data_IF_201690021292
#
_entry.id   IF_201690021292
#
_cell.length_a   1.000
_cell.length_b   1.000
_cell.length_c   1.000
_cell.angle_alpha   90.00
_cell.angle_beta   90.00
_cell.angle_gamma   90.00
#
_symmetry.space_group_name_H-M   'P 1'
#
loop_
_entity.id
_entity.type
_entity.pdbx_description
1 polymer ?
#
# COMPACT_ATOMS: atom_id res chain seq x y z
N UNK A 1 -2.57 -20.67 24.43
CA UNK A 1 -3.23 -19.44 25.50
C UNK A 1 -4.17 -19.04 24.53
N UNK A 2 -5.58 -18.95 24.77
CA UNK A 2 -7.04 -18.41 24.36
C UNK A 2 -6.50 -16.21 24.36
N UNK A 3 -5.77 -16.33 24.17
CA UNK A 3 -6.19 -14.83 24.72
C UNK A 3 -6.94 -14.09 23.82
N UNK A 4 -7.18 -13.91 22.18
CA UNK A 4 -7.65 -13.48 21.32
C UNK A 4 -9.14 -13.95 21.43
N UNK A 5 -10.05 -12.73 21.30
CA UNK A 5 -11.47 -12.99 21.75
C UNK A 5 -12.12 -13.46 20.42
N UNK A 6 -11.27 -12.56 19.25
CA UNK A 6 -12.20 -12.77 17.91
C UNK A 6 -11.26 -12.39 16.76
N UNK A 7 -12.02 -12.83 14.92
CA UNK A 7 -10.53 -12.25 14.38
C UNK A 7 -11.56 -12.32 13.29
N UNK A 8 -10.72 -11.14 12.23
CA UNK A 8 -11.50 -11.02 10.47
C UNK A 8 -10.73 -12.10 9.71
N UNK A 9 -11.21 -12.60 8.78
CA UNK A 9 -10.47 -13.32 7.50
C UNK A 9 -11.08 -12.83 6.40
N UNK A 10 -10.40 -12.15 6.05
CA UNK A 10 -10.82 -11.40 4.59
C UNK A 10 -10.10 -11.52 3.50
N UNK A 11 -10.90 -13.13 2.64
CA UNK A 11 -10.25 -13.25 1.39
C UNK A 11 -8.87 -14.35 1.81
N UNK A 12 -9.10 -14.77 3.19
CA UNK A 12 -8.02 -15.62 3.32
C UNK A 12 -8.53 -16.63 4.11
N UNK A 13 -8.16 -18.28 3.97
CA UNK A 13 -8.81 -19.76 4.22
C UNK A 13 -7.84 -20.04 5.03
N UNK A 14 -6.99 -20.08 6.36
CA UNK A 14 -5.89 -20.39 7.09
C UNK A 14 -6.31 -21.28 8.03
N UNK A 15 -7.74 -22.17 8.37
CA UNK A 15 -8.16 -24.03 7.91
C UNK A 15 -7.49 -24.75 6.93
N UNK A 16 -7.41 -24.47 5.67
CA UNK A 16 -6.91 -25.33 4.81
C UNK A 16 -5.32 -25.03 4.41
N UNK A 17 -4.87 -22.98 4.49
CA UNK A 17 -3.81 -22.46 3.59
C UNK A 17 -2.56 -22.65 4.79
N UNK A 18 -2.92 -22.80 5.95
CA UNK A 18 -1.94 -22.07 7.26
C UNK A 18 -1.51 -23.54 7.63
N UNK A 19 -0.38 -22.84 8.22
CA UNK A 19 0.76 -24.26 8.14
C UNK A 19 0.41 -24.59 9.89
N UNK A 20 0.44 -26.18 9.54
CA UNK A 20 -0.29 -26.68 10.88
C UNK A 20 -1.83 -26.57 10.64
N UNK A 21 -2.17 -26.62 9.79
CA UNK A 21 -3.92 -26.49 9.65
C UNK A 21 -4.53 -27.19 11.15
N UNK A 22 -4.03 -27.86 11.57
CA UNK A 22 -5.41 -29.04 12.75
C UNK A 22 -5.22 -27.52 13.51
N UNK A 23 -4.07 -27.36 14.21
CA UNK A 23 -3.73 -26.17 15.27
C UNK A 23 -4.90 -24.81 15.08
N UNK A 24 -4.96 -24.26 13.37
CA UNK A 24 -5.36 -23.12 13.06
C UNK A 24 -7.18 -23.46 13.13
N UNK A 25 -7.53 -24.92 12.62
CA UNK A 25 -8.95 -24.87 12.95
C UNK A 25 -9.48 -25.42 14.73
N UNK A 26 -7.93 -25.35 15.23
CA UNK A 26 -8.66 -25.86 17.01
C UNK A 26 -8.45 -24.39 17.31
N UNK A 27 -7.95 -23.32 16.96
CA UNK A 27 -7.97 -21.67 17.62
C UNK A 27 -9.18 -21.07 17.17
N UNK A 28 -9.22 -21.08 15.90
CA UNK A 28 -10.84 -20.54 15.34
C UNK A 28 -12.02 -21.44 16.26
N UNK A 29 -12.06 -22.54 16.56
CA UNK A 29 -13.47 -23.07 17.10
C UNK A 29 -13.04 -22.26 18.59
N UNK A 30 -12.43 -21.80 19.37
CA UNK A 30 -11.85 -20.90 20.48
C UNK A 30 -12.13 -20.09 20.87
N UNK A 31 -12.31 -19.21 19.69
CA UNK A 31 -12.52 -17.56 19.11
C UNK A 31 -14.43 -17.16 20.25
N UNK A 32 -14.55 -16.24 20.51
CA UNK A 32 -16.03 -15.81 21.09
C UNK A 32 -16.20 -15.49 19.60
N UNK A 33 -15.79 -14.71 18.78
CA UNK A 33 -16.62 -14.38 17.63
C UNK A 33 -15.63 -14.59 16.41
N UNK A 34 -15.98 -14.86 14.86
CA UNK A 34 -15.06 -14.78 13.70
C UNK A 34 -15.74 -14.10 12.62
N UNK A 35 -15.60 -13.37 11.99
CA UNK A 35 -15.96 -12.91 11.05
C UNK A 35 -15.16 -12.92 9.80
N UNK A 36 -16.04 -13.48 8.39
CA UNK A 36 -15.45 -14.38 7.34
C UNK A 36 -15.87 -13.40 6.28
N UNK A 37 -14.67 -12.84 4.99
CA UNK A 37 -15.32 -12.11 4.64
C UNK A 37 -15.23 -12.73 3.16
N UNK A 38 -15.66 -13.66 2.20
CA UNK A 38 -14.89 -14.24 1.11
C UNK A 38 -16.39 -14.35 -0.02
N UNK A 39 -15.74 -14.99 -1.36
CA UNK A 39 -16.78 -15.26 -2.06
C UNK A 39 -17.85 -16.65 -2.01
N UNK A 40 -17.12 -17.40 -0.97
CA UNK A 40 -17.57 -18.39 -1.13
C UNK A 40 -17.54 -19.00 0.30
N UNK A 41 -18.30 -20.27 0.86
CA UNK A 41 -18.22 -20.45 2.20
C UNK A 41 -17.20 -21.56 2.20
N UNK A 42 -16.12 -21.19 2.94
CA UNK A 42 -14.88 -21.23 3.24
C UNK A 42 -14.14 -22.48 4.48
N UNK A 43 -13.48 -23.33 4.40
CA UNK A 43 -13.49 -24.27 5.61
C UNK A 43 -13.16 -23.06 6.97
N UNK A 44 -12.46 -22.18 6.51
CA UNK A 44 -12.37 -21.11 7.99
C UNK A 44 -13.67 -21.04 8.66
N UNK A 45 -14.72 -21.03 7.49
CA UNK A 45 -16.12 -20.42 7.80
C UNK A 45 -16.70 -21.64 8.50
N UNK A 46 -17.03 -22.63 7.90
CA UNK A 46 -17.80 -24.29 8.35
C UNK A 46 -17.01 -24.98 8.93
N UNK A 47 -15.64 -24.31 9.65
CA UNK A 47 -14.60 -24.84 10.78
C UNK A 47 -15.18 -25.56 12.13
N UNK A 48 -16.80 -24.99 12.33
CA UNK A 48 -17.59 -25.69 13.46
C UNK A 48 -18.07 -26.60 13.51
N UNK A 49 -18.37 -26.93 12.29
CA UNK A 49 -19.56 -28.04 11.96
C UNK A 49 -18.87 -28.98 10.58
N UNK A 50 -17.90 -28.60 9.51
CA UNK A 50 -18.04 -29.77 8.70
C UNK A 50 -16.44 -29.84 8.52
N UNK A 51 -15.46 -29.58 9.69
CA UNK A 51 -13.83 -30.28 10.30
C UNK A 51 -13.83 -31.49 10.98
N UNK A 52 -13.67 -32.28 10.01
CA UNK A 52 -13.80 -33.75 10.59
C UNK A 52 -13.28 -34.12 12.02
N UNK A 53 -12.79 -33.31 12.37
CA UNK A 53 -12.80 -33.30 13.96
C UNK A 53 -13.91 -32.30 15.09
N UNK A 54 -14.80 -32.28 14.23
CA UNK A 54 -15.91 -31.78 15.08
C UNK A 54 -16.89 -33.09 15.14
N UNK A 55 -17.18 -33.47 16.03
CA UNK A 55 -18.40 -34.38 16.47
C UNK A 55 -19.78 -33.86 16.87
N UNK A 56 -20.19 -32.92 17.70
CA UNK A 56 -20.96 -31.90 17.96
C UNK A 56 -20.44 -30.53 17.62
N UNK A 57 -21.18 -30.21 16.92
CA UNK A 57 -20.89 -29.04 16.63
C UNK A 57 -21.41 -27.84 17.41
N UNK A 58 -22.66 -28.13 18.38
CA UNK A 58 -23.22 -27.36 18.99
C UNK A 58 -21.76 -27.02 20.45
N UNK A 59 -21.21 -27.94 20.42
CA UNK A 59 -20.19 -27.83 21.57
C UNK A 59 -18.72 -27.05 21.20
N UNK A 60 -19.12 -25.80 19.77
CA UNK A 60 -18.27 -25.03 19.17
C UNK A 60 -18.88 -23.69 20.08
N UNK A 61 -17.97 -22.87 21.11
CA UNK A 61 -18.42 -21.27 21.53
C UNK A 61 -18.45 -20.72 20.24
N UNK A 62 -17.86 -20.23 19.12
CA UNK A 62 -17.44 -19.64 18.38
C UNK A 62 -18.86 -18.76 17.62
N UNK A 63 -18.96 -17.93 17.73
CA UNK A 63 -20.17 -17.36 16.48
C UNK A 63 -19.50 -16.77 15.38
N UNK A 64 -19.77 -17.69 14.22
CA UNK A 64 -19.59 -17.06 13.01
C UNK A 64 -20.24 -16.14 12.19
N UNK A 65 -19.77 -15.07 11.46
CA UNK A 65 -20.45 -14.02 10.33
C UNK A 65 -19.62 -14.33 9.04
N UNK A 66 -20.18 -14.97 8.52
CA UNK A 66 -20.10 -15.13 6.67
C UNK A 66 -20.62 -14.26 6.30
N UNK A 67 -19.99 -13.19 5.73
CA UNK A 67 -20.58 -12.09 4.81
C UNK A 67 -19.99 -12.05 3.33
N UNK A 68 -20.93 -12.52 2.54
CA UNK A 68 -20.58 -11.89 0.83
C UNK A 68 -19.88 -11.20 0.70
N UNK A 69 -18.31 -11.38 -0.54
CA UNK A 69 -17.54 -10.57 -0.72
C UNK A 69 -18.16 -10.03 -2.53
N UNK A 70 -18.16 -9.41 -2.60
CA UNK A 70 -17.89 -8.99 -4.69
C UNK A 70 -16.64 -9.49 -4.68
N UNK A 71 -16.64 -9.89 -5.69
CA UNK A 71 -15.66 -10.26 -6.67
C UNK A 71 -14.72 -9.22 -7.74
N UNK A 72 -13.67 -9.67 -8.05
CA UNK A 72 -13.09 -8.52 -8.74
C UNK A 72 -13.28 -7.91 -9.58
N UNK A 73 -14.49 -8.80 -10.84
CA UNK A 73 -15.32 -8.26 -11.96
C UNK A 73 -16.10 -7.17 -11.18
N UNK A 74 -17.10 -6.95 -10.14
CA UNK A 74 -18.20 -6.74 -9.50
C UNK A 74 -18.00 -5.54 -8.35
N UNK A 75 -16.85 -4.97 -8.61
CA UNK A 75 -16.37 -3.65 -7.93
C UNK A 75 -15.51 -2.83 -9.00
N UNK A 76 -14.65 -1.69 -8.63
CA UNK A 76 -13.88 -0.82 -9.05
C UNK A 76 -12.98 -1.11 -7.95
N UNK A 77 -11.40 -0.64 -8.36
CA UNK A 77 -10.30 -0.12 -8.17
C UNK A 77 -9.22 -0.20 -8.44
N UNK A 78 -7.67 -0.66 -7.84
CA UNK A 78 -6.32 -0.79 -8.51
C UNK A 78 -6.05 -1.95 -7.46
N UNK A 79 -5.14 -2.76 -8.55
CA UNK A 79 -4.21 -3.67 -7.93
C UNK A 79 -2.71 -3.19 -8.17
N UNK A 80 -2.08 -4.07 -7.48
CA UNK A 80 -0.37 -3.78 -7.73
C UNK A 80 0.02 -4.55 -7.95
N UNK A 81 0.61 -5.29 -9.43
CA UNK A 81 1.19 -6.80 -9.70
C UNK A 81 2.50 -6.47 -9.18
N UNK A 82 3.20 -7.51 -9.76
CA UNK A 82 4.73 -7.90 -8.94
C UNK A 82 5.84 -6.90 -9.92
N UNK A 83 5.44 -6.14 -10.59
CA UNK A 83 6.46 -5.20 -11.44
C UNK A 83 6.10 -3.90 -10.67
N UNK A 84 5.26 -3.77 -9.75
CA UNK A 84 4.96 -2.87 -8.90
C UNK A 84 3.97 -1.79 -9.59
N UNK A 85 3.21 -2.57 -10.91
CA UNK A 85 2.36 -1.45 -11.52
C UNK A 85 1.05 -1.85 -11.19
N UNK A 86 0.38 -0.61 -11.04
CA UNK A 86 -1.00 0.31 -10.25
C UNK A 86 -1.87 0.08 -11.56
N UNK A 87 -2.78 -0.84 -11.79
CA UNK A 87 -3.86 -0.57 -12.98
C UNK A 87 -4.97 -0.45 -12.25
N UNK A 88 -5.87 0.48 -12.55
CA UNK A 88 -7.11 0.60 -12.09
C UNK A 88 -7.93 -0.53 -12.92
N UNK A 89 -9.04 -1.07 -12.53
CA UNK A 89 -10.47 -1.45 -13.23
C UNK A 89 -11.43 -1.04 -12.75
N UNK A 90 -12.55 -1.01 -13.85
CA UNK A 90 -13.63 -0.85 -13.59
C UNK A 90 -14.70 -1.91 -13.47
N UNK A 91 -15.63 -1.78 -12.33
CA UNK A 91 -16.44 -2.66 -12.59
C UNK A 91 -16.85 -3.14 -13.68
N UNK A 92 -17.32 -4.82 -13.85
CA UNK A 92 -17.93 -5.14 -15.54
C UNK A 92 -19.49 -5.52 -15.27
N UNK A 93 -19.76 -5.86 -13.38
CA UNK A 93 -21.47 -6.04 -13.72
C UNK A 93 -21.69 -5.75 -12.27
N UNK A 94 -22.98 -5.41 -11.68
CA UNK A 94 -23.38 -5.30 -10.50
C UNK A 94 -22.76 -6.57 -9.38
N UNK A 95 -22.67 -6.99 -8.11
CA UNK A 95 -22.56 -8.05 -7.41
C UNK A 95 -24.11 -8.52 -7.33
N UNK A 96 -23.73 -10.00 -7.27
CA UNK A 96 -24.97 -10.57 -7.28
C UNK A 96 -25.48 -10.94 -5.65
N UNK A 97 -26.80 -10.42 -5.45
CA UNK A 97 -27.87 -10.41 -4.45
C UNK A 97 -27.26 -9.40 -3.66
N UNK A 98 -26.53 -9.97 -2.19
CA UNK A 98 -26.57 -8.93 -1.30
C UNK A 98 -24.79 -9.00 -0.97
N UNK A 99 -24.23 -9.35 -1.67
CA UNK A 99 -22.66 -9.05 -1.97
C UNK A 99 -22.03 -7.37 -1.96
N UNK A 100 -21.19 -7.56 -1.36
CA UNK A 100 -20.66 -5.96 -1.09
C UNK A 100 -19.45 -6.04 -1.66
N UNK A 101 -18.62 -4.56 -1.87
CA UNK A 101 -17.33 -4.70 -2.10
C UNK A 101 -16.50 -4.67 -0.40
N UNK A 102 -15.42 -5.02 -0.75
CA UNK A 102 -14.17 -4.70 0.85
C UNK A 102 -14.08 -3.51 1.31
N UNK A 103 -14.28 -2.52 0.14
CA UNK A 103 -14.17 -1.22 0.66
C UNK A 103 -15.38 -0.85 0.84
N UNK A 104 -16.77 -1.35 0.70
CA UNK A 104 -18.18 -1.14 1.36
C UNK A 104 -18.00 -1.86 2.31
N UNK A 105 -17.34 -2.75 2.71
CA UNK A 105 -17.90 -3.19 4.42
C UNK A 105 -16.56 -2.75 5.19
N UNK A 106 -15.34 -2.49 5.10
CA UNK A 106 -14.53 -2.07 5.76
C UNK A 106 -15.39 -0.07 6.23
N UNK A 107 -15.51 0.45 5.06
CA UNK A 107 -16.21 1.87 5.26
C UNK A 107 -17.37 2.10 6.06
N UNK A 108 -18.32 0.91 5.81
CA UNK A 108 -19.85 0.92 6.94
C UNK A 108 -19.07 -0.06 8.08
N UNK A 109 -18.45 -0.46 8.64
CA UNK A 109 -17.90 -0.76 9.39
C UNK A 109 -17.13 -0.06 10.21
N UNK A 110 -16.42 1.28 9.39
CA UNK A 110 -15.94 2.36 9.94
C UNK A 110 -16.71 3.45 10.53
N UNK A 111 -17.51 3.51 9.77
CA UNK A 111 -19.08 4.77 10.08
C UNK A 111 -19.80 4.15 11.49
N UNK A 112 -20.09 2.52 11.37
CA UNK A 112 -20.48 2.34 12.53
C UNK A 112 -19.55 2.66 13.94
N UNK A 113 -18.45 2.42 13.85
CA UNK A 113 -17.67 2.15 14.82
C UNK A 113 -17.31 3.81 15.27
N UNK A 114 -17.15 4.77 14.30
CA UNK A 114 -17.61 6.28 14.54
C UNK A 114 -18.41 6.53 15.51
N UNK A 115 -20.22 5.97 15.06
CA UNK A 115 -20.90 6.36 15.62
C UNK A 115 -20.87 5.97 17.04
N UNK A 116 -20.53 4.29 17.05
CA UNK A 116 -20.15 4.48 18.54
C UNK A 116 -19.40 4.80 19.31
N UNK A 117 -18.81 5.19 19.59
CA UNK A 117 -17.48 6.09 20.13
C UNK A 117 -17.52 7.29 19.86
N UNK A 118 -18.62 7.98 19.25
CA UNK A 118 -19.10 9.27 19.03
C UNK A 118 -18.70 10.50 20.26
N UNK A 119 -19.54 9.92 20.98
CA UNK A 119 -19.53 10.32 23.28
C UNK A 119 -18.94 9.96 23.48
N UNK A 120 -17.68 8.90 23.43
CA UNK A 120 -16.97 8.64 24.18
C UNK A 120 -16.06 9.32 25.04
N UNK A 121 -16.19 9.34 26.42
CA UNK A 121 -15.19 10.65 27.22
C UNK A 121 -13.52 9.83 27.20
N UNK A 122 -13.31 8.61 26.77
CA UNK A 122 -11.70 7.68 27.18
C UNK A 122 -11.09 7.76 25.74
N UNK A 123 -9.58 8.64 26.43
CA UNK A 123 -8.68 8.98 25.69
C UNK A 123 -8.73 7.77 24.52
N UNK A 124 -8.50 6.71 24.66
CA UNK A 124 -8.45 5.47 24.21
C UNK A 124 -9.26 5.19 22.72
N UNK A 125 -10.04 5.96 22.78
CA UNK A 125 -11.52 5.94 21.53
C UNK A 125 -11.16 7.23 20.96
N UNK A 126 -9.75 8.19 21.25
CA UNK A 126 -9.83 9.49 20.69
C UNK A 126 -9.28 9.20 19.21
N UNK A 127 -8.57 7.93 18.81
CA UNK A 127 -8.56 7.69 17.46
C UNK A 127 -9.56 7.77 16.53
N UNK A 128 -10.71 6.63 16.81
CA UNK A 128 -11.83 6.62 16.13
C UNK A 128 -12.37 7.88 15.51
N UNK A 129 -12.57 8.70 16.64
CA UNK A 129 -13.81 10.19 16.58
C UNK A 129 -12.30 11.22 15.95
N UNK A 130 -11.26 11.03 15.62
CA UNK A 130 -10.85 11.96 14.90
C UNK A 130 -9.85 11.23 13.57
N UNK A 131 -10.82 10.08 12.87
CA UNK A 131 -9.98 9.37 12.18
C UNK A 131 -11.25 10.01 10.94
N UNK A 132 -10.20 10.30 9.83
CA UNK A 132 -10.79 11.41 8.73
C UNK A 132 -11.56 10.06 7.55
N UNK A 133 -12.62 9.85 7.35
CA UNK A 133 -13.79 9.03 6.83
C UNK A 133 -14.54 9.17 6.04
N UNK A 134 -14.24 10.05 5.26
CA UNK A 134 -15.36 10.97 4.19
C UNK A 134 -15.12 10.66 2.72
N UNK A 135 -15.80 9.09 2.63
CA UNK A 135 -15.55 8.97 1.47
C UNK A 135 -17.04 8.49 0.18
N UNK A 136 -17.99 9.11 0.94
CA UNK A 136 -19.58 9.30 0.84
C UNK A 136 -20.45 9.23 -0.59
N UNK A 137 -19.13 9.56 -1.65
CA UNK A 137 -19.42 9.98 -3.26
C UNK A 137 -19.42 8.86 -4.29
N UNK A 138 -19.86 7.46 -3.46
CA UNK A 138 -19.42 6.74 -4.18
C UNK A 138 -20.28 6.36 -5.82
N UNK A 139 -19.98 5.74 -6.78
CA UNK A 139 -20.46 5.63 -7.31
C UNK A 139 -21.13 4.62 -8.17
N UNK A 140 -20.87 3.50 -7.56
CA UNK A 140 -21.30 1.88 -8.05
C UNK A 140 -22.83 1.82 -8.16
N UNK A 141 -23.42 2.94 -7.98
CA UNK A 141 -24.90 2.55 -7.73
C UNK A 141 -25.42 1.68 -6.62
N UNK A 142 -24.71 1.18 -5.36
CA UNK A 142 -25.05 0.75 -4.78
C UNK A 142 -24.95 1.44 -3.36
N UNK A 143 -25.88 1.54 -2.98
CA UNK A 143 -25.84 2.21 -1.37
C UNK A 143 -24.50 2.12 -0.02
N UNK A 144 -24.39 3.31 0.13
CA UNK A 144 -22.88 3.09 0.84
C UNK A 144 -21.69 2.86 0.44
N UNK A 145 -21.24 2.57 -0.65
CA UNK A 145 -20.29 2.16 -1.41
C UNK A 145 -19.63 3.44 -1.44
N UNK A 146 -18.25 3.20 -0.83
CA UNK A 146 -17.43 4.51 -0.91
C UNK A 146 -16.59 4.68 -2.41
N UNK A 147 -16.26 6.07 -2.58
CA UNK A 147 -15.32 6.34 -3.94
C UNK A 147 -13.78 5.98 -3.33
N UNK A 148 -13.77 5.01 -4.27
CA UNK A 148 -12.45 4.15 -4.25
C UNK A 148 -11.37 5.18 -4.95
N UNK A 149 -11.48 6.42 -6.23
CA UNK A 149 -10.94 7.37 -6.55
C UNK A 149 -10.42 8.15 -5.60
N UNK A 150 -11.52 8.61 -4.70
CA UNK A 150 -11.17 9.48 -3.93
C UNK A 150 -9.88 8.90 -3.08
N UNK A 151 -10.50 7.85 -2.14
CA UNK A 151 -9.20 6.88 -1.63
C UNK A 151 -7.99 7.15 -2.66
N UNK A 152 -8.07 6.14 -3.57
CA UNK A 152 -6.88 6.89 -4.16
C UNK A 152 -5.88 8.07 -4.40
N UNK A 153 -6.75 9.00 -4.40
CA UNK A 153 -6.43 10.04 -4.15
C UNK A 153 -5.92 10.57 -2.67
N UNK A 154 -6.30 10.33 -1.94
CA UNK A 154 -5.84 10.53 -0.34
C UNK A 154 -4.34 9.55 -0.43
N UNK A 155 -4.65 8.21 -0.85
CA UNK A 155 -3.14 7.59 -1.25
C UNK A 155 -2.61 8.46 -1.50
N UNK A 156 -2.35 8.81 -2.39
CA UNK A 156 -1.53 10.35 -3.69
C UNK A 156 -0.92 10.89 -2.66
N UNK A 157 -1.75 11.42 -1.84
CA UNK A 157 -1.64 12.70 -1.01
C UNK A 157 -1.81 14.26 -1.95
N UNK A 158 -2.21 15.28 -0.66
CA UNK A 158 -2.36 16.78 -0.86
C UNK A 158 -1.82 17.92 -0.46
N UNK A 159 -1.60 18.49 -0.62
CA UNK A 159 -1.82 20.31 0.32
C UNK A 159 -2.98 20.14 1.09
N UNK A 160 -2.71 20.50 2.42
CA UNK A 160 -3.31 20.35 3.41
C UNK A 160 -4.44 22.07 3.33
N UNK A 161 -3.77 23.04 3.35
CA UNK A 161 -4.16 24.21 2.96
C UNK A 161 -5.36 24.28 1.51
N UNK A 162 -4.55 23.81 0.62
CA UNK A 162 -5.32 23.99 -0.48
C UNK A 162 -6.38 23.25 -1.33
N UNK A 163 -6.17 22.21 -0.44
CA UNK A 163 -6.25 20.37 -1.04
C UNK A 163 -6.45 19.94 -2.30
N UNK A 164 -5.07 20.39 -2.68
CA UNK A 164 -4.64 20.48 -4.15
C UNK A 164 -3.71 19.12 -4.22
N UNK A 165 -3.69 18.19 -5.02
CA UNK A 165 -3.04 16.74 -4.95
C UNK A 165 -1.31 17.23 -5.20
N UNK A 166 -0.60 16.47 -4.79
CA UNK A 166 0.56 15.91 -5.13
C UNK A 166 1.04 15.41 -6.14
N UNK A 167 2.17 16.14 -6.88
CA UNK A 167 2.51 15.82 -8.16
C UNK A 167 3.56 14.73 -8.28
N UNK A 168 3.89 14.24 -6.95
CA UNK A 168 4.83 14.19 -6.24
C UNK A 168 5.77 13.84 -5.07
N UNK A 169 6.81 12.95 -4.87
CA UNK A 169 6.72 12.79 -3.25
C UNK A 169 8.12 14.32 -2.98
N UNK A 170 8.22 14.69 -4.46
CA UNK A 170 9.33 16.12 -3.86
C UNK A 170 8.55 17.48 -3.30
N UNK A 171 7.43 17.17 -3.11
CA UNK A 171 6.20 17.70 -2.23
C UNK A 171 6.21 17.65 -1.08
N UNK A 172 6.38 16.82 -0.86
CA UNK A 172 6.48 16.07 0.53
C UNK A 172 6.76 16.81 1.68
N UNK A 173 6.33 17.25 2.81
CA UNK A 173 6.96 18.49 3.81
C UNK A 173 6.48 17.46 5.19
N UNK A 174 7.07 17.85 6.39
CA UNK A 174 7.40 17.10 7.18
C UNK A 174 6.64 18.22 8.34
N UNK A 175 6.44 19.49 7.85
CA UNK A 175 5.70 20.49 8.69
C UNK A 175 4.37 20.39 9.37
N UNK A 176 3.66 19.34 8.39
CA UNK A 176 2.47 18.93 8.15
C UNK A 176 1.52 19.57 7.33
N UNK A 177 2.32 20.49 6.32
CA UNK A 177 1.58 20.65 4.99
C UNK A 177 0.99 19.89 3.92
N UNK A 178 1.16 18.99 3.81
CA UNK A 178 1.11 18.07 3.46
C UNK A 178 0.20 16.84 4.18
N UNK A 179 -0.76 15.99 3.30
CA UNK A 179 -0.97 14.67 4.17
C UNK A 179 -0.38 13.57 3.27
N UNK A 180 -0.44 12.42 2.91
CA UNK A 180 0.24 11.56 2.36
C UNK A 180 -0.26 10.19 2.57
N UNK A 181 -1.28 9.62 2.02
CA UNK A 181 -1.62 7.77 2.50
C UNK A 181 -0.79 6.96 2.14
N UNK A 182 0.21 6.94 1.10
CA UNK A 182 1.43 6.05 1.13
C UNK A 182 2.14 6.84 0.09
N UNK A 183 3.35 7.25 0.42
CA UNK A 183 4.28 8.11 -0.39
C UNK A 183 4.78 7.26 -1.50
N UNK A 184 5.22 6.11 -1.59
CA UNK A 184 5.19 5.51 -2.63
C UNK A 184 4.22 5.75 -3.89
N UNK A 185 3.15 6.25 -3.52
CA UNK A 185 2.07 6.28 -4.86
C UNK A 185 2.28 7.34 -4.74
N UNK A 186 2.86 8.64 -4.13
CA UNK A 186 2.83 10.03 -4.36
C UNK A 186 3.51 10.33 -6.06
N UNK A 187 2.25 10.94 -6.56
CA UNK A 187 2.04 11.41 -8.16
C UNK A 187 1.46 10.14 -8.77
N UNK A 188 0.69 9.36 -8.71
CA UNK A 188 -0.33 7.94 -8.87
C UNK A 188 -1.43 9.57 -9.53
N UNK A 189 -1.73 10.16 -8.84
CA UNK A 189 -3.08 11.22 -8.63
C UNK A 189 -2.68 12.66 -8.90
N UNK A 190 -1.72 13.09 -10.06
CA UNK A 190 -1.07 14.21 -9.57
C UNK A 190 -1.83 15.98 -9.99
N UNK A 191 -3.16 15.56 -10.06
CA UNK A 191 -4.28 16.39 -10.66
C UNK A 191 -5.94 15.57 -10.26
N UNK A 192 -6.65 16.67 -9.53
CA UNK A 192 -8.21 16.06 -9.24
C UNK A 192 -8.61 14.92 -9.65
N UNK A 193 -8.66 15.18 -11.50
CA UNK A 193 -8.91 13.95 -12.42
C UNK A 193 -7.97 13.26 -13.33
N UNK A 194 -6.52 13.34 -13.05
CA UNK A 194 -5.58 12.32 -13.07
C UNK A 194 -5.07 11.16 -12.81
N UNK A 195 -6.41 9.92 -13.28
CA UNK A 195 -6.00 8.53 -12.27
C UNK A 195 -4.99 8.13 -13.37
N UNK A 196 -3.21 8.16 -12.84
CA UNK A 196 -2.42 7.77 -13.77
C UNK A 196 -2.84 5.88 -13.66
N UNK A 197 -3.17 5.41 -13.23
CA UNK A 197 -3.89 4.04 -12.89
C UNK A 197 -4.69 3.28 -14.35
N UNK A 198 -5.49 4.38 -14.76
CA UNK A 198 -6.40 4.17 -15.91
C UNK A 198 -5.53 4.61 -17.63
N UNK A 199 -3.96 4.86 -17.23
CA UNK A 199 -3.49 5.24 -18.67
C UNK A 199 -3.41 3.54 -18.99
N UNK A 200 -3.60 3.83 -20.61
CA UNK A 200 -3.99 2.86 -21.43
C UNK A 200 -2.75 2.95 -22.61
N UNK A 201 -1.69 3.80 -22.83
CA UNK A 201 -1.09 4.31 -23.93
C UNK A 201 -0.01 2.89 -24.09
N UNK A 202 0.36 2.95 -24.88
CA UNK A 202 1.15 2.18 -26.43
C UNK A 202 2.42 2.37 -26.24
N UNK A 203 3.37 0.99 -25.95
CA UNK A 203 5.07 1.35 -26.48
C UNK A 203 5.16 1.90 -26.85
N UNK A 204 6.44 2.52 -26.82
CA UNK A 204 6.95 3.36 -27.85
C UNK A 204 7.83 2.57 -28.62
N UNK A 205 7.61 2.68 -29.92
CA UNK A 205 8.21 1.64 -30.66
C UNK A 205 9.65 1.68 -30.75
N UNK A 206 10.45 0.33 -30.87
CA UNK A 206 12.06 0.42 -30.47
C UNK A 206 11.99 0.17 -29.16
N UNK A 207 11.41 0.81 -27.81
CA UNK A 207 11.65 0.30 -26.58
C UNK A 207 10.98 -0.91 -26.04
N UNK A 208 11.55 -1.37 -24.70
CA UNK A 208 10.77 -2.39 -23.90
C UNK A 208 10.39 -1.57 -22.84
N UNK A 209 9.90 -0.20 -22.77
CA UNK A 209 9.39 -0.19 -21.43
C UNK A 209 8.37 1.00 -22.12
N UNK A 210 7.31 0.28 -21.45
CA UNK A 210 5.46 0.43 -21.37
C UNK A 210 5.41 1.78 -20.63
N UNK A 211 5.71 3.00 -20.66
CA UNK A 211 6.00 3.73 -19.62
C UNK A 211 4.44 4.37 -19.70
N UNK A 212 3.50 4.46 -20.74
CA UNK A 212 2.26 4.86 -20.89
C UNK A 212 1.32 4.18 -20.29
N UNK A 213 1.40 2.85 -19.89
CA UNK A 213 0.85 2.11 -19.71
C UNK A 213 0.44 1.73 -18.01
N UNK A 214 -0.53 2.09 -17.33
CA UNK A 214 -0.95 2.42 -16.27
C UNK A 214 0.17 3.00 -15.41
N UNK A 215 0.16 3.19 -14.02
CA UNK A 215 1.82 3.24 -13.14
C UNK A 215 2.23 2.59 -12.05
N UNK A 216 3.82 2.82 -12.65
CA UNK A 216 4.51 2.19 -11.64
C UNK A 216 5.17 2.99 -10.48
N UNK A 217 4.88 2.50 -9.40
CA UNK A 217 5.74 3.01 -8.13
C UNK A 217 7.39 2.89 -8.00
N UNK A 218 8.06 3.44 -7.58
CA UNK A 218 7.58 4.80 -7.23
C UNK A 218 7.95 5.70 -8.80
N UNK A 219 7.59 6.95 -8.59
CA UNK A 219 7.51 7.79 -9.75
C UNK A 219 7.22 7.32 -11.13
N UNK A 220 6.66 6.21 -11.72
CA UNK A 220 6.76 5.70 -12.80
C UNK A 220 8.10 4.85 -13.27
N UNK A 221 8.49 4.62 -12.69
CA UNK A 221 10.42 3.84 -12.75
C UNK A 221 9.95 2.86 -13.12
N UNK A 222 10.02 2.26 -13.77
CA UNK A 222 9.69 0.75 -15.01
C UNK A 222 11.07 -0.24 -14.38
N UNK A 223 11.95 0.12 -14.25
CA UNK A 223 13.34 -0.34 -13.91
C UNK A 223 13.95 0.19 -12.70
N UNK A 224 13.60 -0.24 -11.52
CA UNK A 224 14.34 -0.06 -10.58
C UNK A 224 15.96 0.15 -10.38
N UNK A 225 16.94 0.84 -10.08
CA UNK A 225 18.54 1.48 -10.15
C UNK A 225 18.75 1.07 -11.61
N UNK A 226 18.11 1.79 -12.37
CA UNK A 226 18.21 2.30 -14.25
C UNK A 226 19.83 3.06 -14.04
N UNK A 227 20.16 3.85 -13.37
CA UNK A 227 21.54 4.74 -12.84
C UNK A 227 22.32 3.44 -13.28
N UNK A 228 22.32 2.60 -12.85
CA UNK A 228 23.47 1.40 -13.10
C UNK A 228 23.52 0.75 -14.83
N UNK A 229 22.72 0.94 -15.12
CA UNK A 229 22.85 0.43 -16.82
C UNK A 229 23.50 1.87 -18.09
N UNK A 230 24.20 2.22 -17.17
CA UNK A 230 25.27 3.46 -17.49
C UNK A 230 26.71 3.64 -16.50
N UNK A 231 27.62 3.41 -17.35
CA UNK A 231 29.02 4.08 -16.72
C UNK A 231 29.22 4.91 -16.16
N UNK A 232 30.18 5.09 -14.94
CA UNK A 232 30.57 6.62 -14.27
C UNK A 232 30.32 7.70 -14.79
N UNK A 233 30.74 7.90 -16.41
CA UNK A 233 30.84 9.02 -17.23
C UNK A 233 28.97 9.25 -17.30
N UNK A 234 28.13 8.51 -17.89
CA UNK A 234 27.06 8.43 -17.71
C UNK A 234 26.86 7.94 -19.61
N UNK A 235 27.46 7.11 -20.02
CA UNK A 235 27.14 6.50 -20.92
C UNK A 235 27.00 4.91 -20.62
N UNK A 236 25.52 4.90 -21.50
CA UNK A 236 25.15 3.01 -21.67
C UNK A 236 26.05 2.15 -21.78
N UNK A 237 26.30 1.32 -21.21
CA UNK A 237 26.92 -0.43 -21.12
C UNK A 237 26.72 -0.59 -22.63
N UNK A 238 25.84 -0.66 -23.05
CA UNK A 238 25.34 -1.44 -24.50
C UNK A 238 24.24 -0.63 -25.13
N UNK A 239 24.81 -0.17 -26.12
CA UNK A 239 23.90 0.18 -27.39
C UNK A 239 22.57 -0.35 -27.67
N UNK A 240 22.50 -1.57 -27.47
CA UNK A 240 21.23 -2.70 -27.74
C UNK A 240 20.35 -2.49 -26.63
N UNK A 241 20.86 -2.04 -25.43
CA UNK A 241 20.09 -2.67 -23.99
C UNK A 241 20.08 -1.16 -23.71
N UNK A 242 20.50 0.19 -24.29
CA UNK A 242 20.32 1.66 -23.54
C UNK A 242 19.08 1.54 -22.54
N UNK A 243 19.25 2.30 -21.66
CA UNK A 243 18.16 2.70 -20.66
C UNK A 243 17.85 4.00 -20.52
N UNK A 244 18.93 4.79 -19.63
CA UNK A 244 18.87 5.97 -19.20
C UNK A 244 20.25 6.21 -19.37
N UNK A 245 20.89 7.48 -20.15
CA UNK A 245 21.89 8.06 -19.93
C UNK A 245 22.00 9.62 -19.15
N UNK A 246 23.64 10.49 -19.31
CA UNK A 246 23.53 11.27 -19.08
C UNK A 246 23.26 11.71 -20.83
N UNK A 247 22.54 13.17 -20.95
CA UNK A 247 22.51 14.10 -21.94
C UNK A 247 23.03 15.31 -21.72
N UNK A 248 24.81 15.36 -22.00
CA UNK A 248 25.26 16.83 -21.83
C UNK A 248 24.72 17.98 -22.61
N UNK A 249 24.00 17.78 -23.75
CA UNK A 249 23.44 19.39 -24.22
C UNK A 249 22.32 19.68 -23.56
N UNK A 250 21.69 18.88 -22.75
CA UNK A 250 20.13 19.16 -21.63
C UNK A 250 20.76 19.17 -20.02
N UNK A 251 21.69 18.81 -19.98
CA UNK A 251 22.72 18.73 -18.84
C UNK A 251 21.53 18.07 -18.03
N UNK A 252 21.29 16.83 -18.16
CA UNK A 252 20.06 15.75 -17.48
C UNK A 252 20.62 14.74 -17.82
N UNK A 253 20.28 13.81 -16.94
CA UNK A 253 19.90 12.04 -17.31
C UNK A 253 18.49 11.86 -17.99
N UNK A 254 18.67 11.39 -18.98
CA UNK A 254 17.73 11.14 -19.93
C UNK A 254 17.61 9.39 -20.41
N UNK A 255 16.35 8.90 -21.07
CA UNK A 255 16.38 7.45 -21.48
C UNK A 255 14.72 6.91 -21.66
N UNK A 256 15.01 5.75 -21.76
CA UNK A 256 13.77 5.39 -22.24
C UNK A 256 12.71 4.91 -20.66
N UNK A 257 13.58 4.89 -19.93
CA UNK A 257 12.32 5.08 -18.84
C UNK A 257 12.63 6.16 -17.52
N UNK A 258 12.08 6.31 -16.84
CA UNK A 258 12.46 7.44 -15.69
C UNK A 258 14.05 7.34 -14.79
N UNK A 259 14.84 7.67 -15.10
CA UNK A 259 15.89 8.20 -14.31
C UNK A 259 15.89 7.65 -12.67
N UNK A 260 15.89 6.40 -12.13
CA UNK A 260 16.04 6.21 -10.98
C UNK A 260 17.55 7.14 -10.09
N UNK A 261 17.78 8.43 -10.56
CA UNK A 261 18.49 9.66 -9.63
C UNK A 261 18.06 10.67 -9.79
N UNK A 262 19.08 11.53 -9.44
CA UNK A 262 18.34 12.93 -9.52
C UNK A 262 18.52 13.55 -10.85
N UNK A 263 18.00 13.99 -11.75
CA UNK A 263 17.73 14.28 -13.10
C UNK A 263 18.80 15.12 -13.34
N UNK A 264 19.27 16.30 -12.69
CA UNK A 264 20.05 17.48 -12.78
C UNK A 264 21.71 17.09 -12.62
N UNK A 265 21.78 15.82 -11.71
CA UNK A 265 22.82 15.71 -11.11
C UNK A 265 24.15 15.09 -12.42
N UNK A 266 24.65 15.54 -12.64
CA UNK A 266 25.89 15.58 -13.55
C UNK A 266 26.92 14.27 -13.09
N UNK A 267 27.53 13.06 -14.01
CA UNK A 267 28.24 12.24 -13.71
C UNK A 267 29.31 13.07 -12.77
N UNK A 268 29.73 14.45 -12.89
CA UNK A 268 31.27 14.40 -12.25
C UNK A 268 30.75 15.46 -11.16
N UNK A 269 30.13 15.21 -10.70
CA UNK A 269 29.40 15.88 -9.44
C UNK A 269 30.29 15.15 -8.44
N UNK A 270 31.01 15.79 -7.38
CA UNK A 270 31.03 15.77 -6.15
C UNK A 270 30.60 15.71 -4.82
N UNK A 271 30.61 15.16 -4.25
CA UNK A 271 29.36 16.07 -2.37
C UNK A 271 30.86 16.62 -2.05
N UNK A 272 30.63 17.67 -0.65
CA UNK A 272 31.03 17.84 -0.13
C UNK A 272 31.12 16.86 0.84
N UNK A 273 32.86 17.36 1.85
CA UNK A 273 33.01 15.94 2.96
C UNK A 273 31.80 16.28 3.84
N UNK A 274 30.90 17.90 3.92
CA UNK A 274 29.54 17.94 4.75
C UNK A 274 28.10 17.68 4.19
N UNK A 275 28.11 17.21 2.63
CA UNK A 275 26.99 17.01 2.19
C UNK A 275 26.34 15.94 3.29
N UNK A 276 24.69 15.98 3.25
CA UNK A 276 23.85 15.25 3.54
C UNK A 276 22.95 14.87 2.61
N UNK A 277 22.26 13.36 3.28
CA UNK A 277 21.29 13.12 2.62
C UNK A 277 21.62 12.81 0.97
N UNK A 278 20.43 13.03 0.04
CA UNK A 278 20.38 12.90 -1.19
C UNK A 278 21.97 14.06 -2.19
N UNK A 279 22.17 14.73 -1.45
CA UNK A 279 23.20 15.83 -1.72
C UNK A 279 25.26 15.24 -1.60
N UNK A 280 24.36 14.46 -0.55
CA UNK A 280 26.21 13.15 -0.31
C UNK A 280 26.41 12.13 -1.30
N UNK A 281 25.52 12.23 -2.75
CA UNK A 281 25.41 10.98 -2.85
C UNK A 281 26.12 11.65 -4.54
N UNK A 282 27.31 11.26 -4.50
CA UNK A 282 28.33 11.58 -6.03
C UNK A 282 27.61 11.18 -7.47
N UNK A 283 27.72 11.97 -8.10
CA UNK A 283 27.07 11.84 -9.49
C UNK A 283 27.05 10.61 -10.22
N UNK A 284 28.92 9.64 -10.30
CA UNK A 284 29.01 8.47 -10.80
C UNK A 284 28.53 7.70 -10.16
N UNK A 285 27.95 7.72 -9.06
CA UNK A 285 27.13 6.53 -8.19
C UNK A 285 26.24 5.62 -8.87
N UNK A 286 26.03 4.15 -8.60
CA UNK A 286 25.27 3.30 -9.42
C UNK A 286 23.81 3.38 -8.59
N UNK A 287 23.62 3.80 -7.39
CA UNK A 287 22.34 4.01 -7.43
C UNK A 287 21.96 5.47 -6.39
N UNK A 288 20.58 5.52 -6.11
CA UNK A 288 20.15 6.68 -4.64
C UNK A 288 20.46 5.77 -3.87
N UNK A 289 21.24 6.53 -2.73
CA UNK A 289 20.72 5.61 -1.34
C UNK A 289 19.08 5.52 -1.34
N UNK A 290 18.78 4.67 -0.44
CA UNK A 290 17.32 4.66 -0.42
C UNK A 290 16.91 5.31 0.71
N UNK A 291 17.01 6.40 1.03
CA UNK A 291 16.76 7.29 2.68
C UNK A 291 15.65 6.27 3.09
N UNK A 292 16.20 5.51 3.70
CA UNK A 292 15.38 5.20 5.35
C UNK A 292 15.82 6.12 6.11
N UNK A 293 15.18 6.63 6.33
CA UNK A 293 14.94 8.44 6.99
C UNK A 293 13.64 8.88 6.55
N UNK A 294 12.34 8.11 7.34
CA UNK A 294 11.14 8.72 7.29
C UNK A 294 11.22 9.74 8.32
N UNK A 295 11.56 11.27 8.88
CA UNK A 295 11.83 11.51 9.67
C UNK A 295 11.10 11.75 10.37
N UNK A 296 9.66 11.00 10.59
CA UNK A 296 8.73 10.56 11.68
C UNK A 296 9.46 9.81 12.74
N UNK A 297 9.96 8.73 12.50
CA UNK A 297 10.52 7.77 13.41
C UNK A 297 11.87 7.81 14.21
N UNK A 298 12.23 9.30 15.01
CA UNK A 298 13.76 9.95 14.87
C UNK A 298 13.14 10.03 16.94
N UNK A 299 11.80 10.24 16.88
CA UNK A 299 11.09 10.66 18.23
C UNK A 299 9.85 9.33 19.30
N UNK A 300 10.79 8.15 18.97
CA UNK A 300 10.47 6.68 20.18
C UNK A 300 11.06 7.18 21.02
N UNK A 301 11.34 7.65 22.61
CA UNK A 301 11.60 7.67 23.72
C UNK A 301 12.63 5.90 23.69
N UNK A 302 13.94 6.65 24.14
CA UNK A 302 15.02 5.29 24.33
C UNK A 302 14.29 4.60 25.71
N UNK A 303 13.78 3.37 25.53
CA UNK A 303 13.76 2.59 26.96
C UNK A 303 14.89 1.79 27.20
N UNK A 304 15.51 2.72 27.87
CA UNK A 304 16.75 1.88 28.69
C UNK A 304 16.69 0.45 29.29
N UNK A 305 17.14 -0.24 28.14
CA UNK A 305 17.07 -1.42 28.78
C UNK A 305 18.71 -1.67 28.99
N UNK A 306 18.75 -1.40 30.54
CA UNK A 306 20.38 -1.72 31.03
C UNK A 306 20.24 -3.45 31.57
N UNK A 307 21.06 -3.99 30.75
CA UNK A 307 21.80 -4.97 30.51
C UNK A 307 23.08 -5.30 31.94
N UNK A 308 22.87 -5.12 32.71
CA UNK A 308 23.78 -6.08 34.00
C UNK A 308 23.66 -7.07 33.70
N UNK A 309 25.12 -7.17 32.84
CA UNK A 309 25.68 -8.63 33.40
C UNK A 309 26.54 -8.70 34.20
N UNK A 310 26.07 -9.51 35.51
CA UNK A 310 26.53 -9.95 36.57
C UNK A 310 27.28 -11.49 36.27
N UNK A 311 28.62 -11.92 35.41
CA UNK A 311 29.44 -12.58 36.08
C UNK A 311 29.18 -13.14 37.07
N UNK A 312 28.65 -14.40 37.52
CA UNK A 312 29.13 -15.17 39.02
C UNK A 312 28.75 -17.04 38.06
N UNK A 313 30.11 -17.21 37.89
CA UNK A 313 30.60 -18.92 38.03
C UNK A 313 29.87 -19.54 39.60
N UNK A 314 29.93 -20.31 39.31
CA UNK A 314 29.66 -21.66 40.62
C UNK A 314 28.51 -22.66 39.03
#
# INVERSE_FOLDING_TARGET
>A
QGHIRGTFLMGQNPAAGGPNARLHRDALRRLDWLVIRDFFETESASVWYADPEVTDPKAIPTEVFLLPAASVVEKDGSFTNTERMIQWHDRAILPPGDCRSDAWFAYDLGKRLKALYQDSPRERDAPLRHLTWDYDSGNLGIEGEPDTEQVLREINGYHLGERRQLRGPAELASDGSTACGCWLYCGIFPEERTNRARAKGQQRHGTSVYGEWAWVWPENRRILYNRASADPQGRPWSARKKLVWWDETAQRWTGYDVPDFEIAKAPGYRPSADAQGLAAIAGDAPFRMHGCTCPMVSKMVPCRCSTSRSNRRS
#
